data_IF_902740183869
#
_entry.id   IF_902740183869
#
_cell.length_a   1.000
_cell.length_b   1.000
_cell.length_c   1.000
_cell.angle_alpha   90.00
_cell.angle_beta   90.00
_cell.angle_gamma   90.00
#
_symmetry.space_group_name_H-M   'P 1'
#
loop_
_entity.id
_entity.type
_entity.pdbx_description
1 polymer ?
#
# COMPACT_ATOMS: atom_id res chain seq x y z
N UNK A 1 -31.65 12.55 44.10
CA UNK A 1 -32.75 13.47 43.91
C UNK A 1 -32.68 14.68 44.72
N UNK A 2 -31.99 15.30 43.67
CA UNK A 2 -31.92 16.99 44.34
C UNK A 2 -32.38 17.81 42.67
N UNK A 3 -33.72 18.68 42.85
CA UNK A 3 -34.20 19.50 42.18
C UNK A 3 -33.78 20.62 42.96
N UNK A 4 -33.78 21.73 41.90
CA UNK A 4 -34.11 23.13 42.39
C UNK A 4 -33.79 23.93 40.97
N UNK A 5 -35.05 24.46 41.23
CA UNK A 5 -35.69 24.89 39.92
C UNK A 5 -35.30 26.79 39.98
N UNK A 6 -35.43 28.01 39.31
CA UNK A 6 -35.29 29.03 39.05
C UNK A 6 -35.86 29.77 38.26
N UNK A 7 -36.70 30.59 37.50
CA UNK A 7 -37.30 30.94 36.57
C UNK A 7 -37.02 32.81 36.29
N UNK A 8 -37.55 32.79 34.94
CA UNK A 8 -37.27 34.81 35.01
C UNK A 8 -35.97 35.63 34.63
N UNK A 9 -35.92 35.80 33.42
CA UNK A 9 -36.09 37.03 32.75
C UNK A 9 -36.17 37.59 31.50
N UNK A 10 -37.22 37.90 30.94
CA UNK A 10 -37.32 38.47 29.71
C UNK A 10 -37.03 39.64 29.96
N UNK A 11 -36.06 40.23 28.72
CA UNK A 11 -36.28 41.64 27.62
C UNK A 11 -35.14 41.49 27.05
N UNK A 12 -34.60 42.01 26.02
CA UNK A 12 -35.75 42.72 25.00
C UNK A 12 -34.47 42.92 24.03
N UNK A 13 -34.91 43.48 22.81
CA UNK A 13 -34.50 43.79 21.67
C UNK A 13 -33.56 44.69 20.94
N UNK A 14 -33.10 44.87 19.68
CA UNK A 14 -32.59 45.71 19.18
C UNK A 14 -31.14 45.67 18.65
N UNK A 15 -30.65 45.16 17.76
CA UNK A 15 -29.79 46.21 17.16
C UNK A 15 -29.15 45.84 16.15
N UNK A 16 -28.76 46.05 14.87
CA UNK A 16 -27.50 45.77 14.11
C UNK A 16 -27.57 44.27 12.60
N UNK A 17 -28.01 44.83 11.49
CA UNK A 17 -28.00 44.05 10.43
C UNK A 17 -26.40 44.57 9.85
N UNK A 18 -24.88 43.75 10.38
CA UNK A 18 -23.89 43.94 9.93
C UNK A 18 -23.80 43.26 8.81
N UNK A 19 -24.31 43.56 7.50
CA UNK A 19 -23.89 43.09 6.05
C UNK A 19 -22.41 43.07 5.97
N UNK A 20 -21.86 42.22 6.18
CA UNK A 20 -20.43 42.02 5.92
C UNK A 20 -20.64 41.22 3.98
N UNK A 21 -19.83 41.35 3.36
CA UNK A 21 -19.62 41.70 2.42
C UNK A 21 -18.77 40.55 2.28
N UNK A 22 -19.08 39.33 2.26
CA UNK A 22 -17.96 38.10 1.85
C UNK A 22 -17.03 38.81 0.65
N UNK A 23 -15.63 38.62 0.90
CA UNK A 23 -14.79 38.58 -0.50
C UNK A 23 -15.61 37.07 -1.51
N UNK A 24 -15.71 37.61 -2.26
CA UNK A 24 -16.02 36.13 -3.73
C UNK A 24 -14.56 35.36 -3.25
N UNK A 25 -15.10 34.08 -3.54
CA UNK A 25 -13.33 33.14 -2.77
C UNK A 25 -12.62 33.56 -4.42
N UNK A 26 -11.24 33.54 -3.36
CA UNK A 26 -9.90 32.42 -4.34
C UNK A 26 -10.63 31.34 -3.42
N UNK A 27 -11.07 30.41 -4.04
CA UNK A 27 -10.75 28.91 -4.05
C UNK A 27 -9.44 28.72 -4.48
N UNK A 28 -8.53 28.96 -3.21
CA UNK A 28 -7.46 28.31 -3.76
C UNK A 28 -7.51 27.30 -4.06
N UNK A 29 -7.08 26.33 -5.57
CA UNK A 29 -6.69 25.08 -5.94
C UNK A 29 -6.56 24.47 -4.76
N UNK A 30 -7.51 23.35 -4.50
CA UNK A 30 -6.83 22.37 -3.73
C UNK A 30 -6.04 21.85 -4.32
N UNK A 31 -4.63 21.88 -4.49
CA UNK A 31 -3.98 21.15 -5.21
C UNK A 31 -4.65 19.78 -4.94
N UNK A 32 -4.25 18.75 -5.84
CA UNK A 32 -4.58 17.00 -5.42
C UNK A 32 -3.68 16.95 -4.66
N UNK A 33 -4.07 16.67 -2.93
CA UNK A 33 -3.69 16.21 -2.16
C UNK A 33 -2.80 15.26 -2.88
N UNK A 34 -1.57 14.77 -2.53
CA UNK A 34 -1.14 13.88 -3.58
C UNK A 34 -1.00 12.92 -3.09
N UNK A 35 -2.16 12.23 -3.54
CA UNK A 35 -3.05 10.89 -2.87
C UNK A 35 -1.51 10.31 -1.77
N UNK A 36 -1.99 10.69 -0.76
CA UNK A 36 -1.13 10.00 0.48
C UNK A 36 -1.04 8.30 -0.23
N UNK A 37 -0.36 7.54 -0.77
CA UNK A 37 -0.41 6.41 -1.00
C UNK A 37 -1.00 5.99 0.55
N UNK A 38 -2.55 5.36 0.80
CA UNK A 38 -3.02 5.34 1.96
C UNK A 38 -2.03 3.74 1.75
N UNK A 39 -1.28 3.42 2.69
CA UNK A 39 -0.25 2.05 3.53
C UNK A 39 -1.38 1.16 3.30
N UNK A 40 -2.13 0.51 2.25
CA UNK A 40 -2.79 -0.59 1.66
C UNK A 40 -2.12 -1.79 2.74
N UNK A 41 -2.80 -2.71 3.52
CA UNK A 41 -2.87 -3.58 4.05
C UNK A 41 -2.51 -4.66 3.06
N UNK A 42 -2.17 -4.78 1.59
CA UNK A 42 -1.82 -5.23 1.03
C UNK A 42 -1.86 -4.79 -0.84
N UNK A 43 -1.40 -6.25 -1.34
CA UNK A 43 -0.76 -5.37 -2.82
C UNK A 43 -2.20 -4.58 -3.41
N UNK A 44 -1.88 -3.44 -4.43
CA UNK A 44 -2.67 -3.26 -5.22
C UNK A 44 -1.82 -3.30 -6.75
N UNK A 45 -2.68 -3.66 -7.76
CA UNK A 45 -2.45 -3.17 -9.55
C UNK A 45 -2.24 -1.17 -9.24
N UNK A 46 -0.64 -1.63 -10.13
CA UNK A 46 -0.09 -0.17 -10.59
C UNK A 46 -0.03 -0.26 -11.96
N UNK A 47 -0.37 0.88 -12.65
CA UNK A 47 -0.41 0.96 -14.41
C UNK A 47 0.96 1.02 -14.75
N UNK A 48 2.22 1.29 -13.99
CA UNK A 48 3.32 1.49 -14.42
C UNK A 48 4.14 0.28 -13.95
N UNK A 49 3.79 -0.49 -13.19
CA UNK A 49 4.69 -1.68 -12.34
C UNK A 49 4.26 -2.66 -12.79
N UNK A 50 2.58 -2.86 -12.37
CA UNK A 50 1.88 -4.29 -12.05
C UNK A 50 1.17 -4.29 -10.93
N UNK A 51 1.27 -5.33 -10.31
CA UNK A 51 0.92 -5.65 -8.89
C UNK A 51 2.32 -5.29 -7.86
N UNK A 52 1.82 -4.02 -6.90
CA UNK A 52 2.79 -3.58 -6.14
C UNK A 52 2.36 -3.67 -4.59
N UNK A 53 2.97 -3.90 -3.48
CA UNK A 53 2.81 -4.24 -1.96
C UNK A 53 3.91 -3.01 -1.67
N UNK A 54 4.21 -1.96 -2.11
CA UNK A 54 4.35 -0.84 -1.35
C UNK A 54 6.10 -1.05 -0.95
N UNK A 55 7.06 -1.82 -1.37
CA UNK A 55 8.29 -1.73 -0.44
C UNK A 55 8.85 -1.87 -1.44
N UNK A 56 9.03 -2.16 -3.15
CA UNK A 56 9.99 -2.16 -4.11
C UNK A 56 8.83 -2.08 -5.30
N UNK A 57 9.17 -0.83 -6.08
CA UNK A 57 9.20 -0.57 -7.80
C UNK A 57 10.26 -0.99 -8.45
N UNK A 58 10.78 -1.13 -8.68
CA UNK A 58 12.02 -1.59 -9.66
C UNK A 58 11.92 -2.65 -9.98
N UNK A 59 13.73 -3.73 -10.53
CA UNK A 59 13.47 -5.09 -10.68
C UNK A 59 14.72 -5.01 -10.21
N UNK A 60 15.20 -5.03 -9.20
CA UNK A 60 16.96 -5.14 -8.49
C UNK A 60 16.89 -6.71 -8.36
N UNK A 61 18.31 -7.26 -8.20
CA UNK A 61 18.05 -8.35 -8.70
C UNK A 61 18.55 -9.01 -7.63
N UNK A 62 17.39 -10.13 -6.91
CA UNK A 62 17.74 -10.46 -5.82
C UNK A 62 18.16 -12.08 -5.58
N UNK A 63 18.81 -12.58 -4.70
CA UNK A 63 19.29 -14.10 -4.46
C UNK A 63 19.72 -14.15 -2.83
N UNK A 64 19.79 -15.23 -2.30
CA UNK A 64 20.35 -15.91 -1.43
C UNK A 64 20.88 -14.92 -0.79
N UNK A 65 20.47 -14.24 0.67
CA UNK A 65 21.90 -13.67 1.29
C UNK A 65 21.39 -11.89 1.13
N UNK A 66 20.34 -11.88 -0.25
CA UNK A 66 19.93 -10.25 -0.47
C UNK A 66 19.39 -9.93 0.57
N UNK A 67 19.47 -8.67 0.93
CA UNK A 67 18.51 -7.64 1.62
C UNK A 67 18.41 -6.63 1.29
N UNK A 68 16.87 -6.15 1.88
CA UNK A 68 16.23 -4.66 1.84
C UNK A 68 14.75 -4.57 1.19
N UNK A 69 14.13 -3.44 0.93
CA UNK A 69 13.00 -3.40 0.34
C UNK A 69 12.36 -4.33 -1.24
N UNK A 70 13.60 -4.75 -1.81
CA UNK A 70 13.42 -5.20 -2.69
C UNK A 70 13.01 -6.64 -2.74
N UNK A 71 13.57 -7.58 -1.34
CA UNK A 71 13.27 -8.62 -0.91
C UNK A 71 11.63 -8.90 0.17
N UNK A 72 11.26 -7.46 0.25
CA UNK A 72 10.51 -7.54 1.06
C UNK A 72 8.85 -7.62 0.20
N UNK A 73 9.13 -6.89 -1.23
CA UNK A 73 8.45 -7.22 -2.09
C UNK A 73 8.24 -8.57 -2.84
N UNK A 74 9.11 -8.43 -3.16
CA UNK A 74 9.10 -10.67 -3.29
C UNK A 74 8.32 -11.40 -2.39
N UNK A 75 8.53 -11.35 -1.06
CA UNK A 75 7.96 -12.29 0.14
C UNK A 75 6.68 -11.58 0.15
N UNK A 76 6.42 -10.26 0.22
CA UNK A 76 4.70 -9.71 0.09
C UNK A 76 4.22 -10.39 -1.58
N UNK A 77 4.57 -10.35 -2.07
CA UNK A 77 3.94 -10.50 -3.19
C UNK A 77 3.72 -12.17 -3.20
N UNK A 78 4.25 -12.62 -2.99
CA UNK A 78 4.39 -14.32 -2.86
C UNK A 78 3.36 -14.34 -1.85
N UNK A 79 3.17 -14.14 -0.83
CA UNK A 79 2.32 -13.86 0.32
C UNK A 79 0.72 -13.43 -0.23
N UNK A 80 0.89 -12.55 -0.97
CA UNK A 80 -0.64 -12.08 -1.04
C UNK A 80 -0.97 -12.75 -2.63
N UNK A 81 -0.29 -12.79 -3.67
CA UNK A 81 -0.26 -13.36 -5.02
C UNK A 81 -0.48 -14.95 -5.56
N UNK A 82 -0.08 -15.33 -4.81
CA UNK A 82 0.10 -16.97 -5.01
C UNK A 82 -0.73 -17.82 -4.10
N UNK A 83 -0.24 -18.90 -4.14
CA UNK A 83 -0.85 -20.35 -3.55
C UNK A 83 -0.30 -20.91 -2.44
N UNK A 84 1.23 -20.34 -2.19
CA UNK A 84 1.90 -20.85 -1.74
C UNK A 84 1.73 -21.56 -0.18
N UNK A 85 1.92 -22.68 -0.07
CA UNK A 85 1.61 -22.97 0.86
C UNK A 85 1.63 -22.74 2.28
N UNK A 86 3.35 -21.70 2.47
CA UNK A 86 3.59 -21.31 3.78
C UNK A 86 3.85 -19.72 3.97
N UNK A 87 3.77 -19.07 4.64
CA UNK A 87 3.76 -17.56 4.66
C UNK A 87 5.09 -17.34 5.24
N UNK A 88 5.75 -16.07 4.06
CA UNK A 88 6.56 -15.78 4.74
C UNK A 88 7.04 -14.62 5.35
N UNK A 89 8.08 -14.28 6.39
CA UNK A 89 8.39 -13.18 6.74
C UNK A 89 8.56 -12.35 5.99
N UNK A 90 7.83 -11.23 6.10
CA UNK A 90 7.98 -10.07 5.50
C UNK A 90 9.34 -9.15 6.10
N UNK A 91 10.44 -9.61 5.97
CA UNK A 91 11.17 -9.21 6.93
C UNK A 91 12.58 -8.61 6.25
N UNK A 92 12.64 -8.59 4.66
CA UNK A 92 13.20 -8.03 3.83
C UNK A 92 14.77 -9.05 3.93
N UNK A 93 14.82 -10.04 4.13
CA UNK A 93 16.22 -10.94 4.12
C UNK A 93 15.37 -12.37 3.23
N UNK A 94 16.76 -12.22 2.34
CA UNK A 94 16.68 -13.34 1.23
C UNK A 94 17.33 -14.91 1.75
N UNK A 95 16.25 -15.09 2.85
CA UNK A 95 17.00 -16.45 3.81
C UNK A 95 16.48 -17.93 3.01
N UNK A 96 16.63 -19.06 3.20
CA UNK A 96 16.15 -20.29 2.96
C UNK A 96 14.55 -20.80 2.76
N UNK A 97 13.85 -19.71 3.50
CA UNK A 97 12.42 -20.10 3.20
C UNK A 97 11.91 -18.96 2.05
N UNK A 98 12.48 -18.13 1.85
CA UNK A 98 12.48 -17.64 0.78
C UNK A 98 12.71 -17.78 -0.75
N UNK A 99 14.24 -18.10 -0.59
CA UNK A 99 14.77 -18.92 -1.63
C UNK A 99 13.82 -20.33 -2.26
N UNK A 100 13.06 -21.31 -1.50
CA UNK A 100 12.43 -22.07 -1.34
C UNK A 100 11.04 -21.67 -2.00
N UNK A 101 10.36 -20.69 -1.90
CA UNK A 101 9.49 -19.86 -2.36
C UNK A 101 9.38 -19.42 -3.36
N UNK A 102 10.46 -18.58 -3.50
CA UNK A 102 10.84 -18.14 -4.87
C UNK A 102 11.04 -19.30 -6.12
N UNK A 103 11.81 -20.71 -5.86
CA UNK A 103 12.05 -21.41 -6.44
C UNK A 103 10.77 -22.43 -6.74
N UNK A 104 9.46 -22.38 -5.75
CA UNK A 104 8.66 -22.99 -6.13
C UNK A 104 7.63 -21.88 -6.83
N UNK A 105 7.81 -20.86 -6.96
CA UNK A 105 6.95 -19.70 -7.26
C UNK A 105 7.57 -19.73 -8.96
N UNK A 106 8.82 -19.78 -9.55
CA UNK A 106 8.80 -20.40 -10.86
C UNK A 106 8.78 -21.38 -11.13
N UNK A 107 8.82 -22.79 -10.71
CA UNK A 107 8.76 -23.84 -11.40
C UNK A 107 7.44 -23.41 -11.44
N UNK A 108 6.05 -23.27 -10.55
CA UNK A 108 4.61 -23.14 -10.56
C UNK A 108 4.08 -22.27 -11.43
N UNK A 109 4.43 -21.30 -11.81
CA UNK A 109 4.06 -20.08 -12.54
C UNK A 109 4.98 -19.87 -13.93
N UNK A 110 6.35 -20.03 -14.08
CA UNK A 110 7.00 -20.32 -15.33
C UNK A 110 7.09 -21.04 -15.63
N UNK A 111 8.87 -22.00 -15.55
CA UNK A 111 9.16 -23.00 -16.33
C UNK A 111 10.28 -23.80 -15.58
N UNK A 112 10.34 -24.91 -15.39
CA UNK A 112 11.47 -25.69 -14.85
C UNK A 112 12.90 -25.34 -15.04
N UNK A 113 13.24 -24.83 -16.15
CA UNK A 113 13.92 -24.20 -16.80
C UNK A 113 14.57 -22.78 -15.70
N UNK A 114 13.34 -22.35 -15.21
CA UNK A 114 13.81 -21.06 -14.33
C UNK A 114 13.64 -21.07 -12.71
N UNK A 115 13.42 -22.90 -12.76
CA UNK A 115 13.63 -23.02 -10.75
C UNK A 115 15.01 -22.38 -10.21
N UNK A 116 15.60 -21.09 -10.58
CA UNK A 116 17.19 -21.35 -9.60
C UNK A 116 16.82 -20.87 -8.61
N UNK A 117 16.04 -20.36 -7.95
CA UNK A 117 15.56 -19.33 -6.68
C UNK A 117 16.40 -18.32 -6.81
N UNK A 118 16.60 -17.19 -8.08
CA UNK A 118 17.15 -16.00 -7.96
C UNK A 118 16.18 -15.26 -9.01
N UNK A 119 15.85 -14.04 -8.31
CA UNK A 119 14.41 -13.12 -8.80
C UNK A 119 15.60 -11.70 -9.55
N UNK A 120 15.17 -12.88 -11.51
CA UNK A 120 16.25 -11.66 -12.15
C UNK A 120 14.46 -11.20 -13.10
N UNK A 121 15.05 -10.51 -14.13
CA UNK A 121 13.80 -9.74 -14.93
C UNK A 121 12.36 -10.23 -14.80
N UNK A 122 13.01 -11.66 -15.68
CA UNK A 122 11.74 -12.66 -15.98
C UNK A 122 10.44 -13.14 -14.84
N UNK A 123 11.70 -13.35 -13.64
CA UNK A 123 10.60 -13.65 -12.23
C UNK A 123 9.80 -12.13 -11.91
N UNK A 124 10.33 -11.11 -11.55
CA UNK A 124 9.42 -9.96 -12.05
C UNK A 124 8.70 -9.66 -12.30
N UNK A 125 8.58 -10.18 -13.83
CA UNK A 125 7.49 -10.08 -14.27
C UNK A 125 6.70 -11.06 -13.93
N UNK A 126 6.72 -12.24 -13.83
CA UNK A 126 5.85 -12.60 -13.25
C UNK A 126 5.52 -12.80 -12.16
N UNK A 127 5.66 -12.28 -11.73
CA UNK A 127 5.50 -12.06 -9.72
C UNK A 127 4.69 -10.48 -9.77
N UNK A 128 4.47 -9.81 -11.14
CA UNK A 128 3.99 -8.29 -10.99
C UNK A 128 2.47 -8.56 -11.96
N UNK A 129 2.34 -9.74 -13.08
CA UNK A 129 1.78 -9.42 -13.77
C UNK A 129 1.22 -10.52 -14.09
N UNK A 130 1.73 -12.10 -13.66
CA UNK A 130 1.20 -13.48 -13.79
C UNK A 130 1.79 -14.05 -15.11
N UNK A 131 1.15 -15.44 -14.93
CA UNK A 131 1.45 -16.09 -16.47
C UNK A 131 0.16 -15.36 -17.52
N UNK A 132 0.40 -14.48 -18.50
CA UNK A 132 -0.67 -14.41 -19.44
C UNK A 132 -1.04 -15.65 -20.59
#
# INVERSE_FOLDING_TARGET
MRGKHWTWWTAALAGGAVLTLLPAGVAGAAAPERAQVRAAAGCAPVSTVGRYCGYHAGTSWAEYGSRGSHVKEIQALINRTTRYGTTLAVDGIYGADTRTAVTWFQWYYGSEALSDGIVGPKTWELLRYGKR
#
